data_IF_101841069928
#
_entry.id   IF_101841069928
#
_cell.length_a   1.000
_cell.length_b   1.000
_cell.length_c   1.000
_cell.angle_alpha   90.00
_cell.angle_beta   90.00
_cell.angle_gamma   90.00
#
_symmetry.space_group_name_H-M   'P 1'
#
loop_
_entity.id
_entity.type
_entity.pdbx_description
1 polymer ?
#
# COMPACT_ATOMS: atom_id res chain seq x y z
N UNK A 1 -11.03 14.73 -18.57
CA UNK A 1 -10.73 14.70 -17.14
C UNK A 1 -11.29 14.05 -16.39
N UNK A 2 -10.65 12.81 -15.25
CA UNK A 2 -12.00 12.83 -13.84
C UNK A 2 -12.11 13.90 -13.26
N UNK A 3 -12.90 14.28 -12.60
CA UNK A 3 -13.00 15.28 -12.08
C UNK A 3 -12.73 14.67 -10.74
N UNK A 4 -12.26 13.65 -9.97
CA UNK A 4 -11.87 13.18 -8.64
C UNK A 4 -11.24 11.53 -8.97
N UNK A 5 -9.35 12.27 -8.27
CA UNK A 5 -9.06 10.76 -8.26
C UNK A 5 -9.18 9.73 -7.14
N UNK A 6 -9.17 8.65 -7.11
CA UNK A 6 -9.04 7.55 -5.73
C UNK A 6 -7.77 6.78 -5.88
N UNK A 7 -7.11 7.09 -4.27
CA UNK A 7 -5.81 6.53 -4.49
C UNK A 7 -6.07 5.65 -3.56
N UNK A 8 -5.47 4.33 -3.56
CA UNK A 8 -5.56 3.48 -2.73
C UNK A 8 -4.14 3.61 -1.82
N UNK A 9 -4.14 3.42 -0.45
CA UNK A 9 -2.79 3.30 0.06
C UNK A 9 -2.73 1.97 0.97
N UNK A 10 -1.96 1.26 0.28
CA UNK A 10 -1.84 -0.20 0.94
C UNK A 10 -0.57 0.04 1.36
N UNK A 11 -0.90 -0.72 3.52
CA UNK A 11 0.08 -1.05 4.04
C UNK A 11 0.56 0.76 4.48
N UNK A 12 -0.37 1.75 4.78
CA UNK A 12 -0.19 2.85 4.94
C UNK A 12 -1.02 2.54 6.62
N UNK A 13 -0.82 3.61 7.87
CA UNK A 13 -1.26 3.47 8.99
C UNK A 13 -1.21 4.81 9.90
N UNK A 14 -2.36 4.92 9.75
CA UNK A 14 -2.88 6.05 10.48
C UNK A 14 -3.04 6.48 11.82
N UNK A 15 -3.28 5.11 12.30
CA UNK A 15 -3.50 5.11 13.85
C UNK A 15 -2.93 3.56 14.50
N UNK A 16 -1.36 3.98 14.68
CA UNK A 16 -0.84 2.51 14.94
C UNK A 16 0.21 3.17 16.60
N UNK A 17 0.75 2.36 16.97
CA UNK A 17 1.65 3.13 18.28
C UNK A 17 3.10 3.02 17.63
N UNK A 18 3.12 2.60 16.39
CA UNK A 18 4.65 2.99 15.56
C UNK A 18 4.52 4.65 15.08
N UNK A 19 5.24 5.37 15.54
CA UNK A 19 4.86 6.63 14.92
C UNK A 19 6.06 7.43 13.42
N UNK A 20 7.52 5.94 13.22
CA UNK A 20 7.44 6.11 12.14
C UNK A 20 6.65 6.14 10.64
N UNK A 21 5.63 4.93 11.20
CA UNK A 21 4.81 4.42 10.33
C UNK A 21 3.93 5.45 9.97
N UNK A 22 3.51 6.13 11.33
CA UNK A 22 2.55 7.19 10.55
C UNK A 22 2.71 8.21 10.02
N UNK A 23 4.19 8.62 10.26
CA UNK A 23 4.90 9.51 9.89
C UNK A 23 4.86 9.49 8.34
N UNK A 24 5.09 8.05 8.13
CA UNK A 24 5.59 8.10 6.77
C UNK A 24 3.73 8.41 6.05
N UNK A 25 3.03 7.51 6.59
CA UNK A 25 2.15 7.62 6.04
C UNK A 25 1.30 9.32 5.68
N UNK A 26 1.41 9.96 6.88
CA UNK A 26 1.21 11.66 6.84
C UNK A 26 2.29 12.05 5.76
N UNK A 27 2.77 12.07 5.49
CA UNK A 27 4.03 12.83 4.75
C UNK A 27 3.77 12.06 3.07
N UNK A 28 3.26 10.97 2.70
CA UNK A 28 2.73 10.72 1.45
C UNK A 28 1.11 11.56 1.03
N UNK A 29 0.68 11.76 2.20
CA UNK A 29 -1.00 12.43 2.18
C UNK A 29 -0.67 13.53 2.09
N UNK A 30 0.50 14.06 2.78
CA UNK A 30 0.51 15.57 2.49
C UNK A 30 1.38 15.88 1.32
N UNK A 31 2.38 14.79 0.76
CA UNK A 31 2.64 15.29 -0.76
C UNK A 31 1.23 15.04 -1.69
N UNK A 32 0.62 13.55 -1.87
CA UNK A 32 -0.63 13.61 -2.25
C UNK A 32 -1.34 15.20 -2.90
N UNK A 33 -1.43 15.80 -1.39
CA UNK A 33 -2.67 16.73 -0.79
C UNK A 33 -1.83 18.20 -2.11
N UNK A 34 -0.52 18.39 -2.47
CA UNK A 34 0.02 19.02 -2.76
C UNK A 34 -0.03 19.06 -4.16
N UNK A 35 -0.27 17.35 -4.47
CA UNK A 35 -0.12 17.08 -6.11
C UNK A 35 -1.69 17.20 -6.37
N UNK A 36 -2.75 17.37 -5.31
CA UNK A 36 -4.22 17.03 -5.67
C UNK A 36 -4.31 19.09 -6.43
N UNK A 37 -3.47 19.54 -5.47
CA UNK A 37 -4.26 21.28 -5.06
C UNK A 37 -3.65 21.58 -6.77
N UNK A 38 -2.40 21.11 -7.15
CA UNK A 38 -1.59 21.90 -8.48
C UNK A 38 -2.31 21.39 -9.77
N UNK A 39 -2.70 20.64 -10.01
CA UNK A 39 -3.35 19.10 -10.69
C UNK A 39 -5.05 20.12 -10.57
N UNK A 40 -5.01 21.14 -9.34
CA UNK A 40 -6.55 21.57 -9.31
C UNK A 40 -7.74 19.89 -9.52
N UNK A 41 -7.60 18.80 -8.91
CA UNK A 41 -8.30 17.63 -9.31
C UNK A 41 -8.56 16.72 -7.86
N UNK A 42 -9.65 17.08 -7.32
CA UNK A 42 -9.84 16.23 -5.93
C UNK A 42 -9.41 14.70 -5.34
N UNK A 43 -8.75 14.27 -4.24
CA UNK A 43 -8.40 13.01 -4.13
C UNK A 43 -9.15 12.99 -3.30
N UNK A 44 -9.66 10.98 -3.32
CA UNK A 44 -10.03 10.17 -2.22
C UNK A 44 -9.17 9.74 -1.76
N UNK A 45 -8.93 9.50 -0.21
CA UNK A 45 -8.28 8.19 0.33
C UNK A 45 -8.78 7.37 0.41
N UNK A 46 -8.67 5.39 -0.08
CA UNK A 46 -8.66 4.39 0.34
C UNK A 46 -7.94 3.79 1.39
N UNK A 47 -7.84 3.79 2.34
CA UNK A 47 -6.36 3.40 3.30
C UNK A 47 -6.57 1.72 3.79
N UNK A 48 -6.20 0.77 2.98
CA UNK A 48 -5.90 0.01 2.91
C UNK A 48 -5.37 -1.06 4.70
N UNK A 49 -5.98 -1.23 5.67
CA UNK A 49 -5.14 -1.48 6.48
C UNK A 49 -5.93 -2.99 7.07
N UNK A 50 -4.86 -3.48 7.78
CA UNK A 50 -5.19 -5.28 8.12
C UNK A 50 -5.87 -4.84 9.00
N UNK A 51 -6.93 -4.20 9.72
CA UNK A 51 -7.98 -4.54 10.59
C UNK A 51 -8.76 -3.28 10.49
N UNK A 52 -10.06 -3.25 10.62
CA UNK A 52 -10.82 -2.54 10.45
C UNK A 52 -10.81 -1.44 11.78
N UNK A 53 -9.93 -0.88 11.71
CA UNK A 53 -9.83 0.36 12.65
C UNK A 53 -10.50 1.85 12.10
N UNK A 54 -10.54 2.23 13.39
CA UNK A 54 -11.39 3.90 12.55
C UNK A 54 -10.13 4.20 12.20
N UNK A 55 -10.04 4.74 10.79
CA UNK A 55 -9.10 5.84 10.52
C UNK A 55 -9.18 7.37 10.43
N UNK A 56 -10.13 7.75 11.09
CA UNK A 56 -10.48 9.13 11.35
C UNK A 56 -9.71 9.44 12.60
N UNK A 57 -8.27 9.49 12.34
CA UNK A 57 -7.91 10.42 13.32
C UNK A 57 -8.15 12.31 12.97
N UNK A 58 -8.95 12.75 13.56
CA UNK A 58 -8.96 14.06 13.50
C UNK A 58 -8.39 15.11 13.39
N UNK A 59 -7.32 14.71 14.21
CA UNK A 59 -5.95 15.11 14.37
C UNK A 59 -5.08 15.32 13.52
N UNK A 60 -5.21 14.48 12.73
CA UNK A 60 -4.02 14.31 11.59
C UNK A 60 -4.88 14.85 10.19
N UNK A 61 -6.55 14.38 10.06
CA UNK A 61 -7.40 15.32 9.13
C UNK A 61 -6.55 16.44 9.19
N UNK A 62 -7.16 17.67 10.25
CA UNK A 62 -6.99 18.57 10.73
C UNK A 62 -5.41 19.62 10.03
N UNK A 63 -4.48 18.30 10.78
CA UNK A 63 -3.09 18.84 10.95
C UNK A 63 -2.87 18.74 8.92
N UNK A 64 -2.94 17.79 8.31
CA UNK A 64 -3.08 17.50 6.69
C UNK A 64 -4.53 18.69 6.02
N UNK A 65 -4.95 19.30 6.58
CA UNK A 65 -6.01 19.86 6.07
C UNK A 65 -6.72 19.28 4.98
N UNK A 66 -7.08 17.78 5.60
CA UNK A 66 -8.01 16.77 4.81
C UNK A 66 -9.34 16.41 5.30
N UNK A 67 -10.26 16.55 4.55
CA UNK A 67 -11.78 16.72 5.30
C UNK A 67 -12.02 14.47 5.83
N UNK A 68 -12.40 14.60 6.63
CA UNK A 68 -12.86 13.43 7.22
C UNK A 68 -13.30 12.49 6.04
N UNK A 69 -14.12 13.05 5.17
CA UNK A 69 -14.69 12.40 4.10
C UNK A 69 -14.08 12.07 3.05
N UNK A 70 -12.85 12.74 2.83
CA UNK A 70 -11.96 12.25 1.77
C UNK A 70 -10.97 10.56 1.90
N UNK A 71 -11.28 10.44 3.06
CA UNK A 71 -10.28 9.17 3.93
C UNK A 71 -11.30 8.39 4.44
N UNK A 72 -11.37 6.98 3.99
CA UNK A 72 -11.77 5.74 4.14
C UNK A 72 -10.92 4.63 4.82
N UNK A 73 -11.05 3.78 5.68
CA UNK A 73 -10.56 2.47 6.33
C UNK A 73 -10.89 1.38 5.45
N UNK A 74 -9.86 0.27 4.96
CA UNK A 74 -10.94 -1.40 4.17
C UNK A 74 -10.04 -2.04 4.73
N UNK A 75 -10.78 -2.12 5.05
CA UNK A 75 -10.21 -3.86 5.95
C UNK A 75 -9.16 -5.09 4.89
N UNK A 76 -8.10 -5.28 4.94
CA UNK A 76 -7.76 -6.18 3.78
C UNK A 76 -6.99 -7.62 4.65
N UNK A 77 -7.07 -7.43 5.74
CA UNK A 77 -6.87 -9.01 6.57
C UNK A 77 -6.98 -10.26 5.87
N UNK A 78 -8.44 -10.43 5.94
CA UNK A 78 -9.26 -11.32 5.58
C UNK A 78 -8.88 -11.78 3.75
N UNK A 79 -8.08 -10.73 3.15
CA UNK A 79 -7.02 -11.40 1.82
C UNK A 79 -5.92 -11.69 1.94
N UNK A 80 -5.49 -12.12 3.03
CA UNK A 80 -3.82 -12.37 3.09
C UNK A 80 -4.05 -13.79 3.15
N UNK A 81 -4.98 -14.39 3.24
CA UNK A 81 -5.57 -16.21 2.60
C UNK A 81 -6.40 -16.45 2.52
N UNK A 82 -6.17 -17.75 1.14
CA UNK A 82 -7.61 -17.99 0.24
C UNK A 82 -8.45 -18.28 1.16
N UNK A 83 -8.18 -19.29 2.15
CA UNK A 83 -9.00 -19.58 3.06
C UNK A 83 -9.76 -18.68 4.08
N UNK A 84 -8.78 -17.44 4.33
CA UNK A 84 -10.05 -16.39 5.04
C UNK A 84 -10.81 -15.91 3.92
N UNK A 85 -10.47 -15.42 2.30
CA UNK A 85 -11.44 -15.17 1.67
C UNK A 85 -12.54 -15.82 1.20
N UNK A 86 -12.15 -17.17 1.25
CA UNK A 86 -13.62 -17.89 1.35
C UNK A 86 -14.52 -18.05 2.47
N UNK A 87 -14.05 -17.65 3.90
CA UNK A 87 -14.97 -17.81 5.10
C UNK A 87 -15.54 -16.61 5.17
N UNK A 88 -15.01 -15.40 4.65
CA UNK A 88 -15.50 -13.56 4.29
C UNK A 88 -16.07 -13.58 2.79
N UNK A 89 -16.57 -14.44 2.50
CA UNK A 89 -17.11 -13.99 1.05
C UNK A 89 -17.62 -12.49 1.03
N UNK A 90 -18.52 -11.94 1.53
CA UNK A 90 -19.30 -10.44 1.34
C UNK A 90 -18.16 -9.44 1.78
N UNK A 91 -17.01 -9.84 3.02
CA UNK A 91 -16.25 -8.98 3.42
C UNK A 91 -15.39 -8.75 2.18
N UNK A 92 -15.06 -9.82 1.41
CA UNK A 92 -13.77 -10.01 0.44
C UNK A 92 -14.78 -9.07 -0.60
N UNK A 93 -15.86 -9.52 -1.31
CA UNK A 93 -16.53 -9.02 -2.51
C UNK A 93 -16.43 -6.89 -2.03
N UNK A 94 -16.84 -6.93 -0.67
CA UNK A 94 -16.78 -5.12 -0.65
C UNK A 94 -15.53 -4.56 -0.39
N UNK A 95 -14.32 -5.31 0.00
CA UNK A 95 -12.89 -4.91 -0.31
C UNK A 95 -12.39 -4.84 -1.97
N UNK A 96 -12.65 -6.01 -2.31
CA UNK A 96 -12.59 -6.24 -3.71
C UNK A 96 -12.89 -4.34 -4.97
N UNK A 97 -14.13 -4.70 -4.36
CA UNK A 97 -15.13 -3.35 -4.84
C UNK A 97 -14.43 -2.26 -4.76
N UNK A 98 -14.03 -2.17 -3.37
CA UNK A 98 -13.68 -0.95 -3.28
C UNK A 98 -11.70 -0.42 -3.99
N UNK A 99 -11.16 -1.64 -4.10
CA UNK A 99 -9.57 -1.68 -4.70
C UNK A 99 -9.85 -1.35 -6.28
N UNK A 100 -11.46 -1.89 -6.68
CA UNK A 100 -11.63 -1.79 -8.48
C UNK A 100 -11.62 -0.49 -8.61
N UNK A 101 -12.33 0.56 -7.60
CA UNK A 101 -12.74 1.71 -7.67
C UNK A 101 -11.28 2.53 -8.00
N UNK A 102 -10.10 2.19 -7.54
CA UNK A 102 -8.76 3.14 -6.97
C UNK A 102 -8.22 2.87 -8.67
N UNK A 103 -7.77 4.05 -8.81
CA UNK A 103 -7.34 4.72 -10.09
C UNK A 103 -5.54 4.35 -10.21
N UNK A 104 -5.33 3.90 -9.13
CA UNK A 104 -3.80 3.70 -8.52
C UNK A 104 -3.89 3.39 -7.59
N UNK A 105 -2.68 2.36 -6.84
CA UNK A 105 -2.32 2.08 -5.82
C UNK A 105 -0.94 2.29 -5.47
N UNK A 106 -0.45 3.22 -4.19
CA UNK A 106 0.63 3.50 -3.30
C UNK A 106 0.56 2.42 -2.41
N UNK A 107 1.89 1.57 -2.38
CA UNK A 107 2.24 0.25 -0.86
C UNK A 107 3.28 0.97 -0.72
N UNK A 108 3.13 1.47 1.00
CA UNK A 108 4.46 1.81 1.56
C UNK A 108 4.36 0.47 2.78
N UNK A 109 3.61 -0.27 2.38
CA UNK A 109 4.23 -2.05 3.71
C UNK A 109 4.67 -1.10 5.22
N UNK A 110 4.59 0.14 5.39
CA UNK A 110 4.94 -0.08 7.12
C UNK A 110 6.46 0.72 6.90
N UNK A 111 6.73 1.22 5.73
CA UNK A 111 8.30 1.50 5.50
C UNK A 111 9.08 0.37 5.40
N UNK A 112 9.46 -0.42 6.31
CA UNK A 112 10.14 -1.91 6.36
C UNK A 112 9.36 -3.19 6.39
N UNK A 113 8.68 -3.45 6.18
CA UNK A 113 8.10 -4.71 5.94
C UNK A 113 7.75 -5.28 5.32
N UNK A 114 8.33 -5.09 3.68
CA UNK A 114 8.13 -5.57 2.48
C UNK A 114 9.91 -6.58 2.54
N UNK A 115 9.76 -7.34 3.53
CA UNK A 115 10.86 -8.51 4.26
C UNK A 115 9.99 -9.53 4.52
N UNK A 116 10.44 -10.89 4.39
CA UNK A 116 10.06 -12.11 5.44
C UNK A 116 10.46 -12.38 6.40
N UNK A 117 11.07 -11.18 7.03
CA UNK A 117 11.72 -11.19 8.43
C UNK A 117 11.20 -11.66 9.86
N UNK A 118 9.57 -10.99 9.08
CA UNK A 118 8.74 -11.02 10.11
C UNK A 118 7.60 -11.89 10.11
N UNK A 119 7.91 -13.03 9.75
CA UNK A 119 7.60 -14.38 9.27
C UNK A 119 6.09 -14.46 8.58
N UNK A 120 6.15 -15.46 7.57
CA UNK A 120 5.84 -15.95 6.65
C UNK A 120 4.47 -15.55 6.50
N UNK A 121 3.61 -15.09 7.56
CA UNK A 121 1.77 -15.00 7.27
C UNK A 121 2.14 -13.30 6.61
N UNK A 122 3.03 -12.66 7.83
CA UNK A 122 3.14 -10.99 7.09
C UNK A 122 3.31 -10.80 5.65
N UNK A 123 4.74 -11.49 5.41
CA UNK A 123 4.93 -11.62 4.12
C UNK A 123 4.17 -12.02 2.83
N UNK A 124 3.21 -12.99 3.16
CA UNK A 124 2.30 -13.72 2.46
C UNK A 124 1.02 -12.63 2.38
N UNK A 125 0.45 -12.04 3.56
CA UNK A 125 -0.49 -10.91 3.51
C UNK A 125 0.20 -9.93 2.69
N UNK A 126 1.54 -8.83 2.38
CA UNK A 126 1.37 -8.03 1.86
C UNK A 126 1.49 -8.32 0.38
N UNK A 127 2.09 -9.28 0.30
CA UNK A 127 2.74 -10.22 -1.14
C UNK A 127 1.28 -10.38 -1.80
N UNK A 128 -0.13 -11.44 -1.20
CA UNK A 128 -0.71 -11.23 -2.28
C UNK A 128 -1.95 -10.13 -2.32
N UNK A 129 -1.90 -8.81 -1.82
CA UNK A 129 -2.72 -8.33 -1.71
C UNK A 129 -2.28 -7.05 -3.44
N UNK A 130 -0.33 -7.01 -3.43
CA UNK A 130 0.09 -6.58 -4.28
C UNK A 130 0.11 -7.46 -4.97
N UNK A 131 -0.13 -8.72 -5.21
CA UNK A 131 -0.33 -9.59 -6.60
C UNK A 131 -2.15 -9.75 -7.38
N UNK A 132 -2.51 -9.12 -6.13
CA UNK A 132 -3.88 -8.90 -6.39
C UNK A 132 -4.46 -7.59 -7.15
N UNK A 133 -4.02 -6.71 -6.66
CA UNK A 133 -4.00 -5.58 -7.70
C UNK A 133 -3.11 -5.07 -8.61
N UNK A 134 -2.66 -6.44 -8.74
CA UNK A 134 -1.59 -6.53 -10.09
C UNK A 134 -2.79 -7.27 -11.47
N UNK A 135 -2.98 -8.47 -10.76
CA UNK A 135 -4.43 -9.03 -11.46
C UNK A 135 -5.83 -8.56 -11.71
N UNK A 136 -6.01 -7.47 -10.91
CA UNK A 136 -7.07 -6.56 -11.29
C UNK A 136 -6.75 -5.45 -12.66
N UNK A 137 -5.48 -5.34 -13.03
CA UNK A 137 -4.92 -4.24 -13.97
C UNK A 137 -4.34 -2.85 -13.12
N UNK A 138 -5.02 -2.30 -11.95
CA UNK A 138 -4.59 -0.67 -11.53
C UNK A 138 -3.02 -0.98 -11.43
N UNK A 139 -2.49 0.14 -11.69
CA UNK A 139 -1.02 0.66 -11.54
C UNK A 139 -1.18 0.48 -10.41
N UNK A 140 0.07 -0.08 -10.02
CA UNK A 140 1.06 -0.12 -8.22
C UNK A 140 2.38 0.92 -8.59
N UNK A 141 2.04 1.50 -7.42
CA UNK A 141 3.27 2.43 -7.12
C UNK A 141 4.15 1.72 -6.07
N UNK A 142 5.17 1.06 -5.80
CA UNK A 142 5.78 0.55 -4.30
C UNK A 142 6.38 1.98 -4.05
N UNK A 143 6.04 2.53 -3.39
CA UNK A 143 6.27 3.51 -2.24
C UNK A 143 7.60 3.19 -1.98
N UNK A 144 8.34 4.66 -1.40
CA UNK A 144 9.68 4.34 -0.73
C UNK A 144 9.63 3.82 0.75
N UNK A 145 10.75 2.64 0.60
CA UNK A 145 10.61 1.78 1.27
C UNK A 145 11.85 0.90 1.82
N UNK A 146 11.91 -0.07 2.66
CA UNK A 146 12.93 -1.11 2.70
C UNK A 146 12.31 -2.38 2.19
N UNK A 147 13.32 -2.88 1.16
CA UNK A 147 12.74 -4.08 0.35
C UNK A 147 14.11 -5.42 1.07
N UNK A 148 13.57 -6.55 1.34
CA UNK A 148 14.31 -7.83 2.09
C UNK A 148 14.42 -7.31 3.46
N UNK A 149 15.65 -8.30 3.96
CA UNK A 149 15.88 -9.55 2.54
C UNK A 149 14.39 -10.30 2.57
N UNK A 150 15.31 -11.48 1.49
CA UNK A 150 14.23 -11.97 1.18
C UNK A 150 14.61 -13.33 1.31
N UNK A 151 14.53 -14.53 2.35
CA UNK A 151 15.81 -15.49 3.20
C UNK A 151 15.62 -16.89 1.99
N UNK A 152 13.91 -17.12 1.81
CA UNK A 152 13.60 -17.62 1.02
C UNK A 152 13.27 -17.65 -0.54
N UNK A 153 13.72 -18.42 -1.21
CA UNK A 153 14.07 -18.71 -2.41
C UNK A 153 12.55 -18.64 -2.98
N UNK A 154 11.49 -18.47 -2.41
CA UNK A 154 9.84 -18.60 -3.02
C UNK A 154 9.57 -17.59 -2.33
N UNK A 155 9.84 -16.74 -1.70
CA UNK A 155 9.80 -15.81 -1.01
C UNK A 155 10.20 -14.43 -2.08
N UNK A 156 11.60 -14.65 -2.65
CA UNK A 156 12.37 -13.99 -3.58
C UNK A 156 11.60 -13.66 -4.72
N UNK A 157 11.29 -15.07 -5.19
CA UNK A 157 10.76 -15.22 -6.58
C UNK A 157 9.27 -14.32 -6.60
N UNK A 158 8.58 -14.80 -5.44
CA UNK A 158 6.81 -13.81 -5.08
C UNK A 158 7.05 -12.08 -4.80
N UNK A 159 8.27 -11.87 -4.89
CA UNK A 159 8.77 -10.01 -4.13
C UNK A 159 9.24 -9.95 -5.76
N UNK A 160 9.83 -10.56 -6.18
CA UNK A 160 10.93 -10.18 -7.54
C UNK A 160 9.37 -9.92 -8.82
N UNK A 161 8.22 -10.84 -8.87
CA UNK A 161 7.08 -10.50 -9.71
C UNK A 161 6.38 -9.02 -9.24
N UNK A 162 6.25 -8.91 -8.10
CA UNK A 162 5.59 -8.07 -7.26
C UNK A 162 6.34 -6.34 -7.88
N UNK A 163 7.46 -6.70 -7.49
CA UNK A 163 8.40 -5.47 -8.05
C UNK A 163 8.34 -5.23 -9.51
N UNK A 164 9.04 -6.41 -10.11
CA UNK A 164 8.22 -6.45 -11.82
C UNK A 164 7.26 -5.95 -12.51
N UNK A 165 6.19 -6.23 -11.82
CA UNK A 165 4.77 -5.68 -11.99
C UNK A 165 4.31 -4.56 -11.56
N UNK A 166 5.49 -3.51 -10.98
CA UNK A 166 4.98 -2.64 -10.04
C UNK A 166 5.21 -1.30 -11.54
N UNK A 167 4.49 -0.75 -11.13
CA UNK A 167 4.25 0.79 -12.37
C UNK A 167 5.64 1.38 -12.06
N UNK A 168 5.65 1.85 -10.70
CA UNK A 168 7.00 2.28 -10.25
C UNK A 168 7.40 2.07 -8.87
N UNK A 169 9.15 2.04 -8.72
CA UNK A 169 9.54 1.26 -8.01
C UNK A 169 10.08 2.55 -6.89
N UNK A 170 10.05 2.66 -5.83
CA UNK A 170 11.24 3.75 -5.24
C UNK A 170 11.37 3.17 -3.63
N UNK A 171 12.97 2.90 -3.54
CA UNK A 171 13.59 2.49 -2.39
C UNK A 171 13.83 3.79 -1.45
N UNK A 172 14.19 3.67 -0.24
CA UNK A 172 14.32 4.69 0.60
C UNK A 172 15.46 5.03 0.85
N UNK A 173 16.53 3.89 0.67
CA UNK A 173 17.87 3.83 1.04
C UNK A 173 18.56 3.09 -0.13
N UNK A 174 19.91 3.57 -0.43
CA UNK A 174 20.87 2.56 -1.46
C UNK A 174 20.82 1.37 -1.16
N UNK A 175 20.83 0.73 0.21
CA UNK A 175 20.89 -0.45 0.40
C UNK A 175 20.04 -1.07 -0.34
N UNK A 176 19.01 -1.00 -0.16
CA UNK A 176 17.45 -1.48 -0.08
C UNK A 176 17.24 -1.77 -2.52
N UNK A 177 18.00 -0.51 -2.47
CA UNK A 177 17.70 0.12 -4.21
C UNK A 177 18.59 -1.15 -4.76
N UNK A 178 20.24 -1.40 -3.94
CA UNK A 178 20.68 -2.22 -4.79
C UNK A 178 20.58 -3.67 -4.16
N UNK A 179 20.15 -4.29 -3.04
CA UNK A 179 19.58 -5.16 -2.46
C UNK A 179 18.54 -5.45 -4.10
N UNK A 180 17.59 -5.15 -4.30
CA UNK A 180 16.72 -5.37 -5.12
C UNK A 180 17.50 -5.64 -6.78
N UNK A 181 18.32 -4.34 -7.03
CA UNK A 181 18.51 -4.95 -8.51
C UNK A 181 19.40 -5.83 -8.45
N UNK A 182 20.11 -6.68 -7.36
CA UNK A 182 20.89 -7.75 -7.47
C UNK A 182 19.74 -9.00 -7.98
N UNK A 183 18.42 -9.18 -8.09
CA UNK A 183 17.87 -10.13 -8.58
C UNK A 183 16.46 -9.49 -9.29
N UNK A 184 16.49 -8.39 -10.02
CA UNK A 184 15.35 -8.08 -10.22
C UNK A 184 15.96 -6.72 -11.54
N UNK A 185 15.82 -6.66 -13.10
CA UNK A 185 15.68 -5.46 -13.79
C UNK A 185 15.34 -4.17 -13.58
N UNK A 186 13.99 -4.02 -12.72
CA UNK A 186 13.74 -3.34 -12.47
C UNK A 186 14.13 -2.06 -12.22
N UNK A 187 14.38 -0.87 -13.19
CA UNK A 187 14.66 0.54 -12.27
C UNK A 187 13.94 0.90 -11.21
N UNK A 188 14.53 2.16 -10.59
CA UNK A 188 14.34 2.87 -9.43
C UNK A 188 14.21 4.33 -9.68
N UNK A 189 13.29 5.29 -9.24
CA UNK A 189 13.09 6.11 -9.46
C UNK A 189 13.54 6.86 -8.32
#
# INVERSE_FOLDING_TARGET
MKNRLIIGLEGAVINNGNMGCVALTCSILNMLEKISKELSTPITYFVFEGEENSVKNKNICKLLQIQEEQIYSVPTRHLYRIRSMIRHPIKTEKTIHKMRKCDVFIDLTEGDSFSDIYGQYRFNGGTNVKLLIEKMGIPLILGPQTYGPFNKECNKKKAKKVIESATCVMARDQMSAEYVANFSEKRFM
#
